data_IF_384862108485
#
_entry.id   IF_384862108485
#
_cell.length_a   1.000
_cell.length_b   1.000
_cell.length_c   1.000
_cell.angle_alpha   90.00
_cell.angle_beta   90.00
_cell.angle_gamma   90.00
#
_symmetry.space_group_name_H-M   'P 1'
#
loop_
_entity.id
_entity.type
_entity.pdbx_description
1 polymer ?
#
# COMPACT_ATOMS: atom_id res chain seq x y z
N UNK A 1 1.25 12.31 0.76
CA UNK A 1 2.66 12.46 1.00
C UNK A 1 3.24 12.86 2.45
N UNK A 2 2.53 13.56 3.17
CA UNK A 2 3.68 13.89 4.37
C UNK A 2 3.81 12.26 5.45
N UNK A 3 2.23 11.84 5.47
CA UNK A 3 2.28 10.85 6.25
C UNK A 3 3.12 9.38 5.70
N UNK A 4 3.10 9.29 4.71
CA UNK A 4 4.33 7.92 4.18
C UNK A 4 5.57 8.18 4.31
N UNK A 5 5.66 9.47 3.78
CA UNK A 5 7.47 9.97 4.25
C UNK A 5 7.52 9.94 5.74
N UNK A 6 7.10 10.58 6.81
CA UNK A 6 7.36 10.59 8.23
C UNK A 6 6.74 8.96 8.95
N UNK A 7 6.65 7.94 8.08
CA UNK A 7 5.74 6.61 8.69
C UNK A 7 7.00 5.67 8.15
N UNK A 8 7.15 5.74 6.91
CA UNK A 8 8.51 4.96 6.42
C UNK A 8 9.83 5.41 7.19
N UNK A 9 10.29 6.64 7.73
CA UNK A 9 11.47 7.12 8.70
C UNK A 9 11.12 6.79 9.82
N UNK A 10 10.06 6.84 10.70
CA UNK A 10 9.42 6.41 11.60
C UNK A 10 10.02 4.48 11.60
N UNK A 11 9.65 3.94 10.31
CA UNK A 11 9.68 2.35 10.67
C UNK A 11 11.24 1.69 10.52
N UNK A 12 11.85 2.68 9.59
CA UNK A 12 13.61 2.55 9.22
C UNK A 12 14.59 2.92 10.19
N UNK A 13 13.97 3.69 11.02
CA UNK A 13 15.22 4.23 12.33
C UNK A 13 14.91 3.76 13.17
N UNK A 14 13.28 2.81 13.19
CA UNK A 14 13.48 2.07 14.40
C UNK A 14 13.72 0.78 14.88
N UNK A 15 13.50 -0.05 12.71
CA UNK A 15 14.51 -1.05 12.94
C UNK A 15 15.59 -1.35 13.66
N UNK A 16 15.16 -2.57 14.38
CA UNK A 16 16.45 -3.03 15.08
C UNK A 16 17.42 -3.72 13.96
N UNK A 17 18.33 -4.65 14.38
CA UNK A 17 19.52 -5.16 13.39
C UNK A 17 19.07 -6.13 13.25
N UNK A 18 18.30 -6.33 11.85
CA UNK A 18 17.33 -7.76 11.53
C UNK A 18 18.66 -8.18 10.59
N UNK A 19 18.28 -9.30 10.48
CA UNK A 19 19.36 -10.30 9.78
C UNK A 19 19.02 -9.93 8.22
N UNK A 20 19.98 -9.07 7.60
CA UNK A 20 19.58 -9.05 6.23
C UNK A 20 19.67 -9.45 4.69
N UNK A 21 19.58 -11.21 5.09
CA UNK A 21 19.15 -11.84 4.24
C UNK A 21 17.66 -12.12 4.69
N UNK A 22 17.10 -12.04 5.69
CA UNK A 22 15.71 -12.03 5.62
C UNK A 22 14.73 -10.99 5.08
N UNK A 23 15.22 -9.78 5.58
CA UNK A 23 14.53 -8.40 4.96
C UNK A 23 14.92 -8.62 3.42
N UNK A 24 16.08 -8.57 2.78
CA UNK A 24 15.93 -8.76 1.63
C UNK A 24 15.28 -9.80 0.37
N UNK A 25 14.60 -10.92 1.21
CA UNK A 25 13.92 -12.31 1.02
C UNK A 25 12.67 -11.62 1.02
N UNK A 26 11.83 -11.00 2.09
CA UNK A 26 10.85 -10.49 2.23
C UNK A 26 10.49 -9.22 1.27
N UNK A 27 11.25 -8.30 1.17
CA UNK A 27 11.25 -7.55 -0.02
C UNK A 27 11.31 -8.04 -1.27
N UNK A 28 12.15 -9.00 -1.70
CA UNK A 28 11.80 -9.28 -3.16
C UNK A 28 10.71 -10.69 -3.52
N UNK A 29 10.03 -10.58 -2.22
CA UNK A 29 8.37 -11.52 -2.39
C UNK A 29 7.49 -10.91 -2.46
N UNK A 30 7.67 -9.03 -1.58
CA UNK A 30 6.49 -8.14 -1.87
C UNK A 30 6.79 -7.76 -3.40
N UNK A 31 7.99 -7.88 -4.16
CA UNK A 31 8.09 -6.99 -5.26
C UNK A 31 7.17 -8.02 -6.08
N UNK A 32 7.65 -9.25 -5.98
CA UNK A 32 7.33 -10.30 -6.99
C UNK A 32 5.47 -10.61 -6.85
N UNK A 33 4.68 -10.38 -6.00
CA UNK A 33 3.83 -10.36 -5.32
C UNK A 33 2.70 -9.54 -5.87
N UNK A 34 3.60 -8.21 -5.88
CA UNK A 34 2.58 -7.15 -6.39
C UNK A 34 2.95 -7.00 -7.77
N UNK A 35 3.92 -7.41 -8.78
CA UNK A 35 3.82 -7.55 -9.86
C UNK A 35 3.06 -8.92 -10.13
N UNK A 36 2.74 -9.85 -9.82
CA UNK A 36 2.06 -11.06 -9.93
C UNK A 36 0.42 -10.42 -9.93
N UNK A 37 0.20 -9.93 -9.07
CA UNK A 37 -0.95 -9.09 -8.96
C UNK A 37 -1.22 -8.13 -10.36
N UNK A 38 -0.25 -7.42 -10.52
CA UNK A 38 -0.32 -6.17 -11.45
C UNK A 38 -0.99 -7.11 -12.85
N UNK A 39 -0.32 -8.29 -13.08
CA UNK A 39 -0.33 -9.02 -14.06
C UNK A 39 -2.02 -9.76 -14.38
N UNK A 40 -2.02 -10.42 -13.37
CA UNK A 40 -3.75 -10.85 -13.21
C UNK A 40 -4.46 -9.86 -13.05
N UNK A 41 -3.84 -8.64 -12.37
CA UNK A 41 -5.47 -7.63 -13.09
C UNK A 41 -5.58 -7.40 -14.22
N UNK A 42 -4.00 -7.27 -15.34
CA UNK A 42 -4.17 -6.40 -16.90
C UNK A 42 -4.85 -8.08 -17.29
N UNK A 43 -4.92 -9.04 -17.13
CA UNK A 43 -5.75 -10.30 -17.68
C UNK A 43 -6.91 -10.29 -17.58
N UNK A 44 -7.34 -9.71 -16.09
CA UNK A 44 -8.66 -9.91 -15.84
C UNK A 44 -9.15 -8.67 -16.76
N UNK A 45 -8.87 -7.72 -16.50
CA UNK A 45 -9.02 -6.11 -17.40
C UNK A 45 -9.49 -6.73 -18.73
N UNK A 46 -8.41 -7.39 -19.56
CA UNK A 46 -8.39 -8.16 -20.70
C UNK A 46 -9.91 -8.85 -21.06
N UNK A 47 -9.86 -9.66 -20.38
CA UNK A 47 -11.01 -11.08 -20.67
C UNK A 47 -12.29 -10.36 -20.12
N UNK A 48 -12.22 -9.38 -19.12
CA UNK A 48 -13.75 -8.37 -18.52
C UNK A 48 -13.74 -6.96 -19.48
N UNK A 49 -13.81 -6.77 -19.93
CA UNK A 49 -13.55 -4.90 -20.69
C UNK A 49 -14.46 -4.43 -20.09
N UNK A 50 -14.09 -3.41 -19.26
CA UNK A 50 -15.23 -2.62 -18.71
C UNK A 50 -14.86 -1.18 -19.57
N UNK A 51 -15.37 -0.28 -20.09
CA UNK A 51 -15.76 1.02 -21.41
C UNK A 51 -16.11 2.18 -19.91
N UNK A 52 -15.35 2.63 -19.61
CA UNK A 52 -15.79 3.62 -18.41
C UNK A 52 -15.79 5.19 -19.02
N UNK A 53 -16.99 5.23 -19.12
CA UNK A 53 -16.99 7.15 -19.57
C UNK A 53 -16.29 8.11 -18.22
N UNK A 54 -15.25 8.52 -18.51
CA UNK A 54 -14.56 9.17 -17.58
C UNK A 54 -15.08 10.64 -17.59
N UNK A 55 -16.73 10.97 -17.47
CA UNK A 55 -17.28 12.98 -17.33
C UNK A 55 -16.06 13.91 -16.66
N UNK A 56 -15.64 14.00 -18.05
CA UNK A 56 -14.27 15.25 -17.47
C UNK A 56 -12.78 14.69 -16.92
N UNK A 57 -12.44 14.23 -17.27
CA UNK A 57 -11.13 14.22 -17.28
C UNK A 57 -10.14 15.28 -18.11
N UNK A 58 -10.33 16.19 -17.85
CA UNK A 58 -9.79 17.36 -17.89
C UNK A 58 -8.44 18.01 -17.51
N UNK A 59 -7.47 16.85 -17.87
CA UNK A 59 -6.22 16.59 -18.16
C UNK A 59 -5.50 16.20 -19.35
N UNK A 60 -5.00 16.87 -20.03
CA UNK A 60 -4.27 16.34 -21.11
C UNK A 60 -2.70 15.55 -20.75
N UNK A 61 -3.20 14.30 -20.05
CA UNK A 61 -2.11 13.50 -19.52
C UNK A 61 -1.80 12.46 -21.06
N UNK A 62 -1.30 13.09 -22.07
CA UNK A 62 -1.12 11.99 -22.68
C UNK A 62 -0.39 10.81 -22.73
N UNK A 63 -0.46 9.68 -23.06
CA UNK A 63 -0.30 8.64 -22.23
C UNK A 63 1.46 8.14 -22.64
N UNK A 64 2.28 7.93 -21.99
CA UNK A 64 3.97 7.36 -22.14
C UNK A 64 4.10 6.84 -23.43
N UNK A 65 4.32 7.40 -24.76
CA UNK A 65 4.98 7.04 -25.73
C UNK A 65 5.88 5.44 -25.76
N UNK A 66 6.22 4.96 -24.65
CA UNK A 66 6.87 3.80 -24.55
C UNK A 66 7.57 3.93 -23.35
N UNK A 67 8.06 2.10 -22.78
CA UNK A 67 8.33 1.94 -21.72
C UNK A 67 9.89 2.65 -21.12
N UNK A 68 10.82 3.44 -22.53
CA UNK A 68 11.91 3.84 -21.70
C UNK A 68 11.23 5.72 -21.44
N UNK A 69 10.43 6.22 -22.01
CA UNK A 69 10.00 7.41 -21.21
C UNK A 69 9.21 6.98 -20.12
N UNK A 70 8.99 6.03 -19.74
CA UNK A 70 8.33 5.43 -18.04
C UNK A 70 10.05 5.71 -17.50
N UNK A 71 10.51 5.34 -17.49
CA UNK A 71 11.81 4.65 -16.84
C UNK A 71 12.48 5.75 -16.70
N UNK A 72 13.11 7.06 -17.61
CA UNK A 72 13.24 8.17 -17.32
C UNK A 72 12.46 8.79 -16.64
N UNK A 73 11.42 9.20 -16.91
CA UNK A 73 10.51 9.81 -15.99
C UNK A 73 10.41 9.07 -14.60
N UNK A 74 10.54 7.84 -14.43
CA UNK A 74 11.04 7.23 -13.02
C UNK A 74 11.69 7.49 -12.35
N UNK A 75 13.31 7.31 -13.18
CA UNK A 75 14.74 7.97 -12.72
C UNK A 75 14.68 9.35 -12.40
N UNK A 76 14.08 10.42 -13.08
CA UNK A 76 14.17 11.40 -12.88
C UNK A 76 13.47 11.70 -11.53
N UNK A 77 11.97 11.03 -11.26
CA UNK A 77 11.58 11.13 -9.75
C UNK A 77 12.09 10.63 -8.64
N UNK A 78 13.15 9.84 -8.86
CA UNK A 78 13.80 9.08 -7.46
C UNK A 78 14.57 10.33 -7.21
N UNK A 79 15.60 11.25 -8.05
CA UNK A 79 16.58 11.82 -7.74
C UNK A 79 15.53 13.60 -7.55
N UNK A 80 14.65 13.71 -7.91
CA UNK A 80 13.62 15.04 -7.48
C UNK A 80 14.08 15.45 -5.89
N UNK A 81 14.22 16.84 -5.74
CA UNK A 81 14.31 17.41 -4.68
C UNK A 81 13.07 17.05 -4.08
N UNK A 82 13.37 16.57 -2.23
CA UNK A 82 12.44 15.99 -1.17
C UNK A 82 11.51 17.00 -1.07
N UNK A 83 11.42 18.31 -0.94
CA UNK A 83 10.71 19.60 -1.12
C UNK A 83 9.65 19.40 -1.98
N UNK A 84 10.08 19.44 -3.10
CA UNK A 84 9.57 19.03 -4.38
C UNK A 84 8.46 18.26 -4.50
N UNK A 85 8.89 17.01 -4.35
CA UNK A 85 8.18 15.68 -4.20
C UNK A 85 6.60 15.71 -3.41
N UNK A 86 7.34 16.40 -1.69
CA UNK A 86 6.16 16.49 -0.88
C UNK A 86 5.27 17.24 -1.92
N UNK A 87 5.10 18.53 -2.30
CA UNK A 87 4.67 19.50 -2.79
C UNK A 87 4.03 18.54 -3.80
N UNK A 88 4.57 18.12 -4.95
CA UNK A 88 4.15 17.46 -5.74
C UNK A 88 2.95 16.48 -6.03
N UNK A 89 2.97 15.54 -4.81
CA UNK A 89 3.26 14.16 -4.52
C UNK A 89 3.82 13.02 -5.31
N UNK A 90 4.53 13.58 -5.48
CA UNK A 90 6.09 12.88 -6.15
C UNK A 90 6.53 11.14 -5.29
N UNK A 91 5.37 10.38 -5.13
CA UNK A 91 5.54 9.25 -4.35
C UNK A 91 6.81 8.71 -4.37
N UNK A 92 7.36 8.30 -5.65
CA UNK A 92 8.52 7.57 -5.92
C UNK A 92 9.72 8.37 -5.53
N UNK A 93 9.89 9.80 -5.31
CA UNK A 93 10.83 10.52 -4.55
C UNK A 93 10.62 11.04 -3.02
N UNK A 94 9.48 10.80 -2.96
CA UNK A 94 8.81 10.62 -0.99
C UNK A 94 9.58 9.21 -0.65
N UNK A 95 9.40 8.17 -1.19
CA UNK A 95 10.17 7.05 -0.88
C UNK A 95 11.58 6.93 -0.91
N UNK A 96 12.20 7.08 -1.83
CA UNK A 96 13.36 7.38 -1.83
C UNK A 96 14.06 8.02 -0.57
N UNK A 97 13.48 9.42 -0.65
CA UNK A 97 14.33 10.49 0.79
C UNK A 97 13.79 9.85 2.07
N UNK A 98 12.32 9.51 1.89
CA UNK A 98 12.21 8.76 3.67
C UNK A 98 13.40 7.40 3.65
N UNK A 99 13.42 6.61 2.52
CA UNK A 99 14.18 5.36 2.75
C UNK A 99 15.66 5.79 3.35
N UNK A 100 16.35 7.19 2.43
CA UNK A 100 17.60 7.68 3.08
C UNK A 100 17.74 8.10 3.93
N UNK A 101 16.77 8.50 4.45
CA UNK A 101 16.40 9.41 5.85
C UNK A 101 16.55 8.46 7.21
N UNK A 102 15.49 7.37 7.17
CA UNK A 102 15.02 6.14 8.00
C UNK A 102 16.31 5.84 7.79
N UNK A 103 17.20 5.28 6.72
CA UNK A 103 18.67 4.99 7.42
C UNK A 103 19.49 5.46 7.56
N UNK A 104 19.64 7.01 7.67
CA UNK A 104 20.61 7.71 8.23
C UNK A 104 20.32 8.19 9.70
N UNK A 105 18.96 8.06 10.13
CA UNK A 105 18.73 8.18 11.30
C UNK A 105 18.40 6.84 12.34
N UNK A 106 18.95 6.05 11.65
CA UNK A 106 19.48 4.79 12.35
C UNK A 106 20.34 4.68 13.35
N UNK A 107 20.87 5.70 13.26
CA UNK A 107 22.34 5.91 14.20
C UNK A 107 22.03 7.18 15.03
N UNK A 108 20.73 7.30 14.85
CA UNK A 108 20.52 8.66 15.86
C UNK A 108 19.87 8.36 17.10
N UNK A 109 19.89 9.04 18.43
CA UNK A 109 19.62 8.99 19.44
C UNK A 109 17.75 8.37 19.86
N UNK A 110 17.63 7.52 20.70
CA UNK A 110 16.62 7.71 21.02
C UNK A 110 15.68 8.39 21.61
N UNK A 111 15.73 9.61 21.69
CA UNK A 111 14.60 10.80 21.55
C UNK A 111 14.30 11.01 20.59
N UNK A 112 15.08 11.24 19.53
CA UNK A 112 15.25 11.75 18.19
C UNK A 112 14.25 10.43 17.68
N UNK A 113 14.27 9.02 17.39
CA UNK A 113 13.66 7.78 17.18
C UNK A 113 12.30 8.35 17.46
N UNK A 114 12.04 8.74 19.19
CA UNK A 114 10.57 8.77 19.18
C UNK A 114 9.93 10.24 18.73
N UNK A 115 10.48 11.15 18.90
CA UNK A 115 10.13 12.40 18.25
C UNK A 115 9.45 12.39 16.69
N UNK A 116 10.42 11.13 16.09
CA UNK A 116 10.27 10.91 14.69
C UNK A 116 8.95 9.99 14.46
N UNK A 117 8.65 9.10 15.51
CA UNK A 117 7.41 8.38 15.89
C UNK A 117 6.20 9.29 16.35
N UNK A 118 6.23 10.29 17.30
CA UNK A 118 5.44 10.84 17.68
C UNK A 118 4.51 11.84 16.51
N UNK A 119 5.70 12.20 16.19
CA UNK A 119 5.37 13.29 14.24
C UNK A 119 4.45 12.21 13.42
N UNK A 120 4.88 11.38 12.77
CA UNK A 120 4.23 10.21 12.70
C UNK A 120 3.20 9.55 12.79
N UNK A 121 3.22 9.52 14.07
CA UNK A 121 1.58 9.38 14.89
C UNK A 121 0.53 10.60 14.57
N UNK A 122 1.38 12.05 14.76
CA UNK A 122 0.63 12.69 15.10
C UNK A 122 -0.20 13.29 13.95
N UNK A 123 0.48 13.38 12.71
CA UNK A 123 -0.02 13.22 11.18
C UNK A 123 -0.88 11.90 10.73
N UNK A 124 -0.82 10.73 11.39
CA UNK A 124 -1.70 10.05 11.09
C UNK A 124 -3.00 9.71 11.97
N UNK A 125 -2.88 10.38 12.65
CA UNK A 125 -4.65 11.21 13.54
C UNK A 125 -4.87 12.05 12.93
N UNK A 126 -4.34 13.47 12.33
CA UNK A 126 -4.96 14.24 11.34
C UNK A 126 -5.53 13.38 10.34
N UNK A 127 -5.09 12.51 9.59
CA UNK A 127 -5.37 12.03 8.37
C UNK A 127 -6.38 10.98 9.04
N UNK A 128 -6.74 10.07 9.74
CA UNK A 128 -7.41 9.85 10.45
C UNK A 128 -9.00 10.56 10.89
N UNK A 129 -9.13 11.56 11.04
CA UNK A 129 -9.89 13.20 10.91
C UNK A 129 -10.10 13.14 9.80
N UNK A 130 -9.64 13.57 8.79
CA UNK A 130 -9.85 13.89 7.61
C UNK A 130 -10.64 12.43 6.75
N UNK A 131 -10.30 11.32 7.02
CA UNK A 131 -11.11 10.30 6.67
C UNK A 131 -12.62 10.25 7.54
N UNK A 132 -12.45 10.68 8.33
CA UNK A 132 -14.17 10.20 9.12
C UNK A 132 -14.72 11.47 8.28
N UNK A 133 -14.33 12.33 8.14
CA UNK A 133 -15.25 13.35 7.15
C UNK A 133 -15.58 12.86 5.78
N UNK A 134 -15.10 11.67 5.10
CA UNK A 134 -15.15 11.04 4.08
C UNK A 134 -16.55 10.97 3.46
N UNK A 135 -17.47 10.10 4.26
CA UNK A 135 -18.82 9.76 3.99
C UNK A 135 -19.47 11.19 3.61
N UNK A 136 -18.84 11.96 4.22
CA UNK A 136 -20.09 13.76 3.44
C UNK A 136 -19.48 13.82 1.93
N UNK A 137 -17.74 14.01 2.21
CA UNK A 137 -17.26 14.07 0.60
C UNK A 137 -17.62 12.60 -0.33
N UNK A 138 -17.91 11.60 -0.08
CA UNK A 138 -18.32 10.78 -1.23
C UNK A 138 -19.73 10.65 -1.35
N UNK A 139 -20.64 11.46 -0.88
CA UNK A 139 -22.19 11.37 -0.31
C UNK A 139 -22.07 12.74 -1.46
N UNK A 140 -21.22 13.77 -1.33
CA UNK A 140 -21.61 14.90 -2.26
C UNK A 140 -20.90 14.89 -3.62
N UNK A 141 -20.00 13.77 -3.89
CA UNK A 141 -19.22 13.30 -5.25
C UNK A 141 -20.16 12.06 -5.83
N UNK A 142 -20.89 11.27 -4.96
CA UNK A 142 -21.54 10.68 -5.99
C UNK A 142 -23.18 11.24 -6.17
N UNK A 143 -23.66 12.27 -5.54
CA UNK A 143 -24.94 13.09 -5.57
C UNK A 143 -24.61 13.81 -6.88
N UNK A 144 -23.53 13.97 -7.48
CA UNK A 144 -22.97 15.07 -8.26
C UNK A 144 -22.39 14.15 -9.46
N UNK A 145 -22.23 13.44 -9.59
CA UNK A 145 -21.78 12.18 -10.36
C UNK A 145 -22.64 11.48 -11.06
N UNK A 146 -23.87 11.20 -10.35
CA UNK A 146 -25.19 10.42 -10.61
C UNK A 146 -26.23 11.99 -11.27
N UNK A 147 -26.04 12.88 -10.80
CA UNK A 147 -26.90 13.74 -11.33
C UNK A 147 -25.94 14.09 -12.52
N UNK A 148 -24.93 14.49 -12.67
CA UNK A 148 -24.59 14.69 -14.38
C UNK A 148 -24.15 13.56 -15.24
N UNK A 149 -24.89 11.98 -14.83
CA UNK A 149 -24.52 10.53 -15.97
C UNK A 149 -25.45 9.64 -15.59
N UNK A 150 -26.54 10.01 -15.03
CA UNK A 150 -27.97 9.52 -14.53
C UNK A 150 -27.26 7.73 -13.98
N UNK A 151 -28.44 7.11 -14.14
CA UNK A 151 -28.80 6.41 -12.83
C UNK A 151 -27.48 5.04 -13.52
N UNK A 152 -27.42 4.79 -14.78
CA UNK A 152 -26.64 4.09 -15.70
C UNK A 152 -24.47 3.63 -14.77
N UNK A 153 -24.31 4.82 -14.47
CA UNK A 153 -23.31 5.10 -14.05
C UNK A 153 -23.45 3.72 -13.13
N UNK A 154 -23.92 3.44 -12.00
CA UNK A 154 -24.18 2.59 -11.18
C UNK A 154 -23.81 1.00 -11.66
N UNK A 155 -24.68 0.56 -12.87
CA UNK A 155 -23.80 -0.59 -13.78
C UNK A 155 -22.92 -0.84 -13.93
N UNK A 156 -22.07 0.26 -14.39
CA UNK A 156 -20.90 0.26 -15.10
C UNK A 156 -19.66 0.26 -14.05
N UNK A 157 -20.27 1.29 -13.02
CA UNK A 157 -18.73 0.75 -11.73
C UNK A 157 -19.28 -0.31 -10.76
N UNK A 158 -20.79 -0.94 -10.82
CA UNK A 158 -20.88 -2.03 -9.88
C UNK A 158 -20.19 -3.09 -11.07
N UNK A 159 -20.20 -3.13 -12.11
CA UNK A 159 -19.08 -4.23 -13.07
C UNK A 159 -17.75 -4.26 -13.00
N UNK A 160 -17.20 -2.75 -12.76
CA UNK A 160 -15.88 -2.96 -12.14
C UNK A 160 -15.71 -2.93 -10.39
N UNK A 161 -16.06 -2.45 -9.76
CA UNK A 161 -16.16 -3.12 -8.46
C UNK A 161 -16.57 -4.93 -8.45
N UNK A 162 -17.17 -5.27 -9.28
CA UNK A 162 -17.24 -6.73 -9.32
C UNK A 162 -15.59 -7.24 -9.50
N UNK A 163 -15.72 -7.26 -10.92
CA UNK A 163 -13.89 -7.19 -11.87
C UNK A 163 -13.16 -6.96 -10.21
N UNK A 164 -12.82 -6.06 -9.77
CA UNK A 164 -11.92 -5.56 -8.83
C UNK A 164 -12.04 -6.72 -7.58
N UNK A 165 -12.95 -6.67 -6.83
CA UNK A 165 -13.09 -7.89 -5.66
C UNK A 165 -13.33 -9.11 -5.84
N UNK A 166 -13.64 -9.28 -7.86
CA UNK A 166 -13.14 -11.12 -7.85
C UNK A 166 -11.70 -11.13 -7.76
N UNK A 167 -10.78 -10.25 -8.53
CA UNK A 167 -9.62 -10.12 -8.66
C UNK A 167 -8.86 -10.12 -7.28
N UNK A 168 -9.55 -9.47 -6.54
CA UNK A 168 -8.73 -9.33 -4.91
C UNK A 168 -8.79 -10.85 -4.58
N UNK A 169 -10.21 -11.70 -4.71
CA UNK A 169 -10.52 -12.78 -4.00
C UNK A 169 -9.72 -13.93 -4.70
N UNK A 170 -9.18 -13.40 -6.08
CA UNK A 170 -8.43 -14.79 -6.71
C UNK A 170 -6.95 -14.87 -5.96
N UNK A 171 -6.55 -13.56 -5.98
CA UNK A 171 -5.43 -13.11 -5.57
C UNK A 171 -5.33 -13.60 -3.86
N UNK A 172 -6.73 -13.64 -3.01
CA UNK A 172 -6.25 -14.02 -1.99
C UNK A 172 -6.43 -15.68 -1.81
N UNK A 173 -7.00 -16.04 -2.72
CA UNK A 173 -7.81 -17.69 -2.29
C UNK A 173 -6.56 -18.45 -3.01
N UNK A 174 -6.21 -18.08 -4.17
CA UNK A 174 -5.29 -18.97 -5.48
C UNK A 174 -3.75 -18.73 -5.32
N UNK A 175 -3.67 -17.30 -5.57
CA UNK A 175 -2.29 -16.53 -5.92
C UNK A 175 -1.40 -16.65 -4.59
N UNK A 176 -2.25 -15.71 -3.34
CA UNK A 176 -1.51 -16.02 -2.15
C UNK A 176 -0.66 -17.48 -1.55
N UNK A 177 -1.76 -18.49 -1.41
CA UNK A 177 -1.94 -19.95 -1.20
C UNK A 177 -0.39 -20.79 -2.17
N UNK A 178 -0.26 -20.20 -3.35
CA UNK A 178 0.85 -20.93 -4.09
C UNK A 178 2.05 -20.42 -3.90
N UNK A 179 1.78 -18.96 -3.23
CA UNK A 179 3.11 -18.50 -3.02
C UNK A 179 3.84 -19.12 -1.57
N UNK A 180 2.70 -19.21 -0.88
CA UNK A 180 3.31 -19.55 0.13
C UNK A 180 3.52 -20.83 0.65
N UNK A 181 3.05 -21.69 -0.43
CA UNK A 181 3.46 -23.32 -0.83
C UNK A 181 4.39 -23.06 -1.16
N UNK A 182 5.21 -22.47 -1.76
CA UNK A 182 6.55 -22.66 -2.76
C UNK A 182 7.23 -22.42 -1.25
N UNK A 183 7.04 -21.03 -0.36
CA UNK A 183 8.20 -20.67 0.31
C UNK A 183 7.97 -21.74 1.53
N UNK A 184 7.00 -22.59 1.98
CA UNK A 184 6.95 -23.49 3.38
C UNK A 184 6.54 -24.86 2.89
N UNK A 185 6.55 -25.09 1.54
CA UNK A 185 6.17 -26.96 0.80
C UNK A 185 4.87 -27.80 1.88
N UNK A 186 4.57 -26.99 2.52
CA UNK A 186 3.05 -27.23 3.54
C UNK A 186 1.61 -26.39 2.94
N UNK A 187 0.71 -26.97 4.02
CA UNK A 187 -0.32 -26.37 3.32
C UNK A 187 -0.65 -25.28 4.05
N UNK A 188 -0.92 -24.35 2.74
CA UNK A 188 -1.10 -23.10 3.48
C UNK A 188 -2.34 -22.38 3.55
N UNK A 189 -3.37 -23.15 3.66
CA UNK A 189 -4.76 -22.92 3.84
C UNK A 189 -4.83 -22.39 5.29
N UNK A 190 -4.18 -23.08 6.84
CA UNK A 190 -4.59 -22.62 7.90
C UNK A 190 -3.60 -21.63 8.46
N UNK A 191 -2.74 -21.32 7.90
CA UNK A 191 -1.82 -20.18 8.08
C UNK A 191 -2.79 -19.02 7.19
N UNK A 192 -2.95 -18.88 6.08
CA UNK A 192 -3.97 -17.84 5.33
C UNK A 192 -4.88 -17.46 6.31
N UNK A 193 -5.65 -18.16 6.84
CA UNK A 193 -7.25 -18.41 7.59
C UNK A 193 -6.80 -17.65 8.79
N UNK A 194 -5.44 -18.19 9.17
CA UNK A 194 -5.18 -17.64 10.65
C UNK A 194 -5.38 -15.88 10.27
N UNK A 195 -4.27 -15.73 9.97
CA UNK A 195 -4.24 -14.36 9.73
C UNK A 195 -5.34 -13.72 9.04
N UNK A 196 -5.91 -14.07 8.52
CA UNK A 196 -7.64 -13.52 7.61
C UNK A 196 -8.68 -13.26 9.01
N UNK A 197 -8.53 -14.37 9.93
CA UNK A 197 -9.39 -14.13 10.78
C UNK A 197 -8.80 -13.27 12.01
N UNK A 198 -7.17 -12.90 11.88
CA UNK A 198 -6.86 -12.06 13.13
C UNK A 198 -6.88 -10.42 12.54
N UNK A 199 -6.57 -10.35 11.43
CA UNK A 199 -6.72 -8.68 10.34
C UNK A 199 -7.54 -8.35 9.80
N UNK A 200 -8.03 -9.42 9.25
CA UNK A 200 -9.18 -9.18 8.35
C UNK A 200 -10.28 -8.21 8.49
N UNK A 201 -10.51 -7.86 9.68
CA UNK A 201 -12.29 -7.34 9.96
C UNK A 201 -11.55 -5.99 10.85
N UNK A 202 -10.27 -6.36 11.26
CA UNK A 202 -9.77 -4.70 11.43
C UNK A 202 -9.39 -4.22 10.66
N UNK A 203 -8.56 -4.50 9.35
CA UNK A 203 -8.27 -3.95 8.02
C UNK A 203 -9.79 -3.46 7.14
N UNK A 204 -10.78 -3.98 7.28
CA UNK A 204 -11.83 -3.74 6.57
C UNK A 204 -12.61 -2.62 7.09
N UNK A 205 -12.32 -2.91 8.34
CA UNK A 205 -13.00 -1.46 9.10
C UNK A 205 -12.48 -0.27 9.25
N UNK A 206 -11.17 -0.17 9.52
CA UNK A 206 -10.11 0.24 9.56
C UNK A 206 -10.17 1.34 8.26
N UNK A 207 -10.01 0.76 6.93
CA UNK A 207 -9.23 0.95 5.93
C UNK A 207 -8.67 1.46 5.61
N UNK A 208 -6.94 1.08 6.74
CA UNK A 208 -5.72 2.00 6.49
C UNK A 208 -5.01 0.30 7.09
N UNK A 209 -3.81 0.10 6.21
CA UNK A 209 -3.08 -0.75 6.29
C UNK A 209 -2.33 -0.04 7.65
N UNK A 210 -1.79 1.04 7.78
CA UNK A 210 -0.96 1.80 8.85
C UNK A 210 -1.05 1.42 10.39
N UNK A 211 -3.17 1.48 10.21
CA UNK A 211 -3.67 0.92 11.30
C UNK A 211 -3.95 -0.37 11.91
N UNK A 212 -3.98 -1.36 11.02
CA UNK A 212 -3.60 -2.70 10.53
C UNK A 212 -2.53 -3.41 11.33
N UNK A 213 -0.92 -2.02 10.86
CA UNK A 213 0.27 -2.90 11.72
C UNK A 213 0.50 -3.25 13.33
N UNK A 214 -0.43 -3.04 14.23
CA UNK A 214 -0.19 -3.24 15.43
C UNK A 214 -0.66 -5.02 15.89
N UNK A 215 -1.98 -4.89 14.77
CA UNK A 215 -2.67 -6.48 14.86
C UNK A 215 -2.29 -7.14 14.52
N UNK A 216 -0.83 -6.71 13.14
CA UNK A 216 -0.30 -7.85 12.23
C UNK A 216 0.89 -8.15 12.88
N UNK A 217 1.25 -7.05 13.83
CA UNK A 217 2.55 -7.20 14.70
C UNK A 217 2.11 -8.40 15.78
N UNK A 218 1.23 -7.87 16.37
CA UNK A 218 1.02 -9.13 17.46
C UNK A 218 0.13 -10.64 16.62
N UNK A 219 -0.55 -10.67 15.80
CA UNK A 219 -0.55 -12.04 14.56
C UNK A 219 0.97 -12.62 15.03
N UNK A 220 1.97 -12.07 14.65
CA UNK A 220 3.49 -12.42 14.03
C UNK A 220 3.65 -13.00 15.08
N UNK A 221 3.85 -12.28 16.39
CA UNK A 221 4.29 -12.65 18.40
C UNK A 221 3.64 -13.70 18.44
N UNK A 222 2.25 -14.07 18.19
CA UNK A 222 1.63 -14.79 18.90
C UNK A 222 2.03 -16.58 17.75
N UNK A 223 2.15 -16.35 16.65
CA UNK A 223 3.36 -17.10 15.84
C UNK A 223 4.52 -17.58 16.09
N UNK A 224 4.99 -16.95 16.88
CA UNK A 224 6.40 -17.19 17.30
C UNK A 224 7.58 -16.93 16.30
N UNK A 225 7.32 -15.88 15.53
CA UNK A 225 7.99 -15.26 14.69
C UNK A 225 8.95 -14.47 15.43
N UNK A 226 10.03 -14.39 14.76
CA UNK A 226 11.17 -13.22 15.45
C UNK A 226 11.15 -12.06 15.01
N UNK A 227 10.51 -11.55 16.39
CA UNK A 227 10.69 -9.70 16.55
C UNK A 227 11.65 -9.19 15.65
N UNK A 228 12.61 -9.39 15.11
CA UNK A 228 13.74 -8.06 14.80
C UNK A 228 13.11 -7.88 12.88
N UNK A 229 12.69 -9.25 12.84
CA UNK A 229 12.29 -9.36 11.82
C UNK A 229 11.22 -8.97 10.86
N UNK A 230 9.69 -8.71 11.73
CA UNK A 230 8.44 -8.63 11.67
C UNK A 230 8.24 -7.28 11.88
N UNK A 231 8.99 -6.52 13.07
CA UNK A 231 8.88 -5.07 13.13
C UNK A 231 9.55 -4.31 12.62
N UNK A 232 10.23 -4.78 11.19
CA UNK A 232 10.24 -4.40 10.30
C UNK A 232 9.97 -4.58 8.55
N UNK A 233 9.41 -5.69 8.78
CA UNK A 233 8.78 -6.03 7.24
C UNK A 233 7.18 -5.82 7.63
N UNK A 234 6.25 -5.87 8.30
CA UNK A 234 5.39 -5.53 8.44
C UNK A 234 4.96 -4.08 8.02
N UNK A 235 5.43 -3.28 9.01
CA UNK A 235 5.47 -1.77 8.76
C UNK A 235 5.77 -1.21 7.49
N UNK A 236 6.70 -1.98 6.49
CA UNK A 236 7.54 -1.83 5.35
C UNK A 236 6.02 -2.38 4.19
N UNK A 237 5.32 -3.83 4.81
CA UNK A 237 4.34 -4.41 3.75
C UNK A 237 2.99 -3.31 3.96
N UNK A 238 3.17 -2.54 4.76
CA UNK A 238 2.05 -1.80 4.94
C UNK A 238 1.76 -0.22 4.17
N UNK A 239 3.54 0.19 3.74
CA UNK A 239 3.73 1.50 2.46
C UNK A 239 4.19 1.04 1.40
N UNK A 240 3.88 -0.54 1.15
CA UNK A 240 4.18 -0.30 -0.80
C UNK A 240 2.61 -1.08 -0.84
#
# INVERSE_FOLDING_TARGET
>A
PLLVFFLVISSLCNAGKSHGGVIKTVIILYMFSTVLAAVIAVFASMAFPVKMTLANAATDTSAPQGIVEVLNNLLLNVVANPVSSLVNANYVGILMWAVLLGLAFRAADKMTKKVLADVADGISMVVTWIINLAPFGIFGLVFNTVSTNGLDIFTTYGKLLLLLVGCMLFIYFVTNPILVYWCIRQNPYPLILHCLKKSAITAFFTRSSAANIPVNMKACEEMGLDRDTYSVTIPLGATI
#
